data_IF_219000479162
#
_entry.id   IF_219000479162
#
_cell.length_a   1.000
_cell.length_b   1.000
_cell.length_c   1.000
_cell.angle_alpha   90.00
_cell.angle_beta   90.00
_cell.angle_gamma   90.00
#
_symmetry.space_group_name_H-M   'P 1'
#
loop_
_entity.id
_entity.type
_entity.pdbx_description
1 polymer ?
#
# COMPACT_ATOMS: atom_id res chain seq x y z
N UNK A 1 -10.31 -7.77 -44.11
CA UNK A 1 -9.53 -8.82 -43.14
C UNK A 1 -8.12 -8.27 -42.76
N UNK A 2 -7.50 -8.23 -43.33
CA UNK A 2 -5.58 -7.10 -43.15
C UNK A 2 -6.26 -5.91 -42.01
N UNK A 3 -7.29 -5.09 -42.81
CA UNK A 3 -7.55 -3.53 -42.11
C UNK A 3 -7.92 -3.95 -40.56
N UNK A 4 -8.69 -4.92 -40.18
CA UNK A 4 -9.24 -5.93 -39.35
C UNK A 4 -7.99 -5.76 -38.22
N UNK A 5 -7.65 -6.75 -39.09
CA UNK A 5 -6.10 -7.61 -37.85
C UNK A 5 -5.59 -6.47 -37.74
N UNK A 6 -4.85 -5.41 -38.54
CA UNK A 6 -4.02 -4.33 -38.07
C UNK A 6 -4.81 -3.20 -37.03
N UNK A 7 -5.93 -2.94 -37.32
CA UNK A 7 -6.53 -2.55 -36.17
C UNK A 7 -6.87 -3.22 -34.57
N UNK A 8 -7.18 -4.24 -34.70
CA UNK A 8 -7.18 -4.77 -33.54
C UNK A 8 -5.78 -5.06 -32.93
N UNK A 9 -4.64 -5.18 -33.62
CA UNK A 9 -3.58 -5.11 -32.88
C UNK A 9 -3.32 -3.80 -32.58
N UNK A 10 -3.26 -2.52 -33.33
CA UNK A 10 -3.18 -1.26 -32.47
C UNK A 10 -3.61 -0.91 -31.08
N UNK A 11 -5.00 -1.48 -31.37
CA UNK A 11 -5.76 -1.44 -29.80
C UNK A 11 -4.94 -1.99 -29.12
N UNK A 12 -4.89 -3.02 -28.95
CA UNK A 12 -4.24 -3.96 -28.14
C UNK A 12 -2.51 -3.32 -27.67
N UNK A 13 -1.97 -2.49 -28.17
CA UNK A 13 -0.65 -1.93 -28.03
C UNK A 13 -0.95 -0.45 -27.46
N UNK A 14 -1.98 0.10 -27.78
CA UNK A 14 -2.33 1.00 -26.82
C UNK A 14 -2.99 1.33 -25.10
N UNK A 15 -3.66 -0.29 -25.24
CA UNK A 15 -4.31 -0.13 -23.67
C UNK A 15 -3.18 -0.37 -22.90
N UNK A 16 -1.80 -0.94 -23.04
CA UNK A 16 -0.78 -1.44 -22.42
C UNK A 16 -0.03 0.36 -21.87
N UNK A 17 -0.02 0.85 -23.38
CA UNK A 17 1.17 2.47 -23.04
C UNK A 17 -0.37 3.71 -21.75
N UNK A 18 0.00 3.01 -20.48
CA UNK A 18 -0.27 4.16 -19.46
C UNK A 18 0.62 5.32 -19.59
N UNK A 19 0.30 6.58 -20.22
CA UNK A 19 1.04 7.13 -19.73
C UNK A 19 1.61 7.19 -18.39
N UNK A 20 3.01 7.03 -18.07
CA UNK A 20 4.08 7.53 -16.95
C UNK A 20 3.37 8.87 -16.58
N UNK A 21 3.39 8.97 -15.84
CA UNK A 21 2.86 9.97 -14.57
C UNK A 21 4.29 10.02 -14.14
N UNK A 22 4.82 11.04 -14.68
CA UNK A 22 6.60 11.50 -13.86
C UNK A 22 6.45 11.72 -12.80
N UNK A 23 6.75 10.84 -11.64
CA UNK A 23 6.69 10.70 -9.90
C UNK A 23 7.20 11.82 -9.88
N UNK A 24 6.52 13.03 -8.40
CA UNK A 24 7.03 14.21 -8.71
C UNK A 24 7.65 13.87 -7.43
N UNK A 25 9.53 13.62 -7.72
CA UNK A 25 9.73 13.30 -6.31
C UNK A 25 10.36 14.61 -5.96
N UNK A 26 9.83 15.24 -5.28
CA UNK A 26 10.18 16.26 -4.38
C UNK A 26 10.92 16.18 -3.44
N UNK A 27 12.07 17.01 -2.77
CA UNK A 27 12.57 16.83 -1.27
C UNK A 27 12.07 15.99 -0.45
N UNK A 28 13.13 15.07 0.26
CA UNK A 28 12.69 14.20 0.71
C UNK A 28 12.70 14.65 2.11
N UNK A 29 11.71 14.30 3.31
CA UNK A 29 12.30 15.32 4.67
C UNK A 29 12.98 13.80 5.27
N UNK A 30 13.84 14.55 6.05
CA UNK A 30 15.00 14.09 7.31
C UNK A 30 14.59 14.84 8.40
N UNK A 31 13.66 15.27 8.99
CA UNK A 31 13.39 15.28 10.20
C UNK A 31 13.26 13.95 11.06
N UNK A 32 13.38 14.03 12.12
CA UNK A 32 13.27 12.51 13.44
C UNK A 32 12.04 12.10 13.01
N UNK A 33 10.67 13.07 13.12
CA UNK A 33 9.36 12.68 13.16
C UNK A 33 9.00 12.02 11.25
N UNK A 34 9.58 12.60 10.32
CA UNK A 34 9.35 12.01 9.06
C UNK A 34 10.32 10.41 9.07
N UNK A 35 11.49 10.30 9.94
CA UNK A 35 12.08 8.66 9.70
C UNK A 35 11.22 7.94 10.31
N UNK A 36 11.07 8.68 12.26
CA UNK A 36 10.20 8.01 12.68
C UNK A 36 8.59 7.49 11.66
N UNK A 37 7.86 8.22 11.23
CA UNK A 37 6.77 8.05 10.62
C UNK A 37 6.89 6.93 9.32
N UNK A 38 8.04 7.49 8.57
CA UNK A 38 7.95 5.97 7.71
C UNK A 38 8.81 4.47 7.88
N UNK A 39 9.54 4.87 8.79
CA UNK A 39 10.14 3.22 9.41
C UNK A 39 8.95 2.70 9.95
N UNK A 40 7.96 3.23 10.70
CA UNK A 40 6.61 2.61 11.28
C UNK A 40 5.72 2.43 10.46
N UNK A 41 5.50 3.24 9.07
CA UNK A 41 4.61 2.68 7.72
C UNK A 41 5.02 1.25 7.18
N UNK A 42 6.39 1.85 6.98
CA UNK A 42 7.64 0.39 6.14
C UNK A 42 7.26 -0.62 6.59
N UNK A 43 7.62 -0.87 8.38
CA UNK A 43 7.69 -1.97 9.10
C UNK A 43 6.16 -2.71 9.30
N UNK A 44 4.81 -1.94 8.79
CA UNK A 44 3.69 -2.50 9.05
C UNK A 44 3.37 -3.03 7.40
N UNK A 45 4.21 -3.16 6.66
CA UNK A 45 3.69 -3.24 5.22
C UNK A 45 4.43 -4.83 4.73
N UNK A 46 3.98 -5.17 3.62
CA UNK A 46 4.14 -6.49 3.10
C UNK A 46 4.36 -6.32 1.85
N UNK A 47 5.76 -6.34 1.65
CA UNK A 47 6.22 -5.89 0.29
C UNK A 47 6.31 -7.16 -0.76
N UNK A 48 6.18 -8.68 0.01
CA UNK A 48 5.73 -9.86 -0.97
C UNK A 48 4.55 -9.69 -1.66
N UNK A 49 3.69 -8.71 -1.48
CA UNK A 49 2.22 -8.81 -1.82
C UNK A 49 2.29 -7.44 -2.98
N UNK A 50 2.08 -7.85 -4.53
CA UNK A 50 1.48 -6.71 -5.17
C UNK A 50 0.52 -6.34 -4.97
N UNK A 51 0.44 -5.03 -4.53
CA UNK A 51 -0.34 -4.47 -4.19
C UNK A 51 -1.88 -3.94 -5.01
N UNK A 52 -1.39 -4.27 -6.36
CA UNK A 52 -2.80 -4.84 -7.02
C UNK A 52 -4.10 -5.80 -6.83
N UNK A 53 -3.17 -7.15 -6.24
CA UNK A 53 -3.80 -7.31 -5.96
C UNK A 53 -4.57 -7.80 -4.86
N UNK A 54 -4.29 -7.32 -3.98
CA UNK A 54 -4.11 -7.27 -2.07
C UNK A 54 -3.64 -6.51 -1.62
N UNK A 55 -4.47 -4.84 -1.14
CA UNK A 55 -3.89 -3.40 -1.01
C UNK A 55 -3.84 -3.68 0.43
N UNK A 56 -4.60 -4.26 0.86
CA UNK A 56 -5.01 -4.47 2.40
C UNK A 56 -3.33 -5.61 2.97
N UNK A 57 -3.36 -6.57 2.23
CA UNK A 57 -2.44 -7.05 3.10
C UNK A 57 -0.62 -6.49 2.53
N UNK A 58 -1.05 -5.94 1.59
CA UNK A 58 0.62 -5.18 1.08
C UNK A 58 0.83 -3.41 2.19
N UNK A 59 -0.33 -3.11 2.53
CA UNK A 59 -0.10 -2.50 3.71
C UNK A 59 -0.03 -2.45 5.33
N UNK A 60 -0.71 -3.33 5.03
CA UNK A 60 -0.85 -3.91 6.83
C UNK A 60 -0.53 -5.29 6.99
N UNK A 61 -0.37 -6.28 5.99
CA UNK A 61 0.29 -7.31 6.36
C UNK A 61 1.30 -8.01 7.63
N UNK A 62 1.80 -7.01 7.95
CA UNK A 62 3.01 -7.24 8.89
C UNK A 62 2.38 -6.75 10.37
N UNK A 63 1.63 -5.70 10.34
CA UNK A 63 1.11 -4.93 11.46
C UNK A 63 0.46 -5.69 12.31
N UNK A 64 -0.05 -6.89 11.84
CA UNK A 64 -0.86 -7.82 12.86
C UNK A 64 0.44 -8.65 13.83
N UNK A 65 1.56 -8.63 13.04
CA UNK A 65 2.11 -9.66 13.36
C UNK A 65 3.06 -9.27 14.89
N UNK A 66 3.07 -7.81 14.88
CA UNK A 66 3.55 -7.11 16.30
C UNK A 66 2.93 -6.49 16.93
N UNK A 67 1.34 -6.70 16.33
CA UNK A 67 -0.07 -6.74 17.43
C UNK A 67 -0.93 -7.39 17.39
N UNK A 68 -0.60 -8.01 18.39
CA UNK A 68 -1.61 -9.60 18.39
C UNK A 68 -3.08 -8.95 18.97
N UNK A 69 -3.84 -10.02 18.26
CA UNK A 69 -5.39 -9.39 18.93
C UNK A 69 -5.42 -9.49 20.35
N UNK A 70 -5.91 -8.54 21.09
CA UNK A 70 -6.29 -8.76 22.61
C UNK A 70 -7.84 -9.41 23.09
N UNK A 71 -7.59 -10.52 23.81
CA UNK A 71 -8.87 -11.10 24.15
C UNK A 71 -10.22 -10.50 24.55
N UNK A 72 -10.45 -9.25 24.64
CA UNK A 72 -11.46 -8.40 24.96
C UNK A 72 -11.91 -7.14 23.97
N UNK A 73 -11.34 -7.57 23.01
CA UNK A 73 -11.84 -6.76 21.89
C UNK A 73 -12.70 -7.60 21.06
N UNK A 74 -13.66 -6.53 19.78
CA UNK A 74 -14.38 -7.69 19.00
C UNK A 74 -13.46 -6.75 17.79
N UNK A 75 -12.62 -6.02 16.99
CA UNK A 75 -11.92 -5.79 16.49
C UNK A 75 -10.53 -5.07 16.91
N UNK A 76 -9.64 -5.20 15.91
CA UNK A 76 -8.28 -4.85 16.11
C UNK A 76 -7.59 -3.96 15.11
N UNK A 77 -7.39 -3.09 15.11
CA UNK A 77 -7.05 -2.16 14.14
C UNK A 77 -6.08 -0.90 14.54
N UNK A 78 -5.07 -0.05 13.99
CA UNK A 78 -4.81 0.97 14.61
C UNK A 78 -5.32 2.01 15.58
N UNK A 79 -7.00 2.22 14.98
CA UNK A 79 -7.44 2.77 15.73
C UNK A 79 -7.97 2.58 16.93
N UNK A 80 -8.11 1.12 17.30
CA UNK A 80 -8.59 0.68 18.34
C UNK A 80 -7.14 0.44 19.67
N UNK A 81 -6.50 0.65 18.67
CA UNK A 81 -4.99 0.06 19.17
C UNK A 81 -4.59 1.46 20.15
N UNK A 82 -4.81 3.15 19.20
CA UNK A 82 -4.94 3.79 19.73
C UNK A 82 -5.58 4.08 21.31
N UNK A 83 -7.33 4.09 21.49
CA UNK A 83 -8.16 3.71 22.08
C UNK A 83 -8.06 2.87 23.29
N UNK A 84 -7.29 1.61 23.05
CA UNK A 84 -6.61 0.66 23.85
C UNK A 84 -5.23 1.69 24.82
N UNK A 85 -4.86 2.43 24.10
CA UNK A 85 -3.63 3.31 25.12
C UNK A 85 -4.03 4.39 25.80
N UNK A 86 -5.04 4.93 25.56
CA UNK A 86 -5.56 5.78 26.19
C UNK A 86 -6.59 5.37 27.60
N UNK A 87 -7.21 3.83 27.41
CA UNK A 87 -7.77 3.38 28.08
C UNK A 87 -6.96 2.93 29.30
N UNK A 88 -6.01 2.71 29.22
CA UNK A 88 -4.69 2.26 30.34
C UNK A 88 -4.03 3.53 30.85
#
# INVERSE_FOLDING_TARGET
MAIILVTLLAVLTLSSASPLKKDYVGPRCFTDSCISSAGYLSSSMDFSVNPCDDFYQFSCGKWQEDHPFPANLDGWDYFQKLLYSMRT
#
